data_IF_481420876256
#
_entry.id   IF_481420876256
#
_cell.length_a   1.000
_cell.length_b   1.000
_cell.length_c   1.000
_cell.angle_alpha   90.00
_cell.angle_beta   90.00
_cell.angle_gamma   90.00
#
_symmetry.space_group_name_H-M   'P 1'
#
loop_
_entity.id
_entity.type
_entity.pdbx_description
1 polymer ?
#
# COMPACT_ATOMS: atom_id res chain seq x y z
N UNK A 1 9.80 13.31 -0.52
CA UNK A 1 10.69 14.23 -0.06
C UNK A 1 11.99 12.94 0.06
N UNK A 2 12.34 12.63 -1.04
CA UNK A 2 13.12 11.79 -1.74
C UNK A 2 14.89 12.11 -1.38
N UNK A 3 14.75 13.16 -1.70
CA UNK A 3 16.21 14.17 -1.98
C UNK A 3 16.97 13.52 -0.09
N UNK A 4 15.91 14.04 0.76
CA UNK A 4 16.13 14.08 2.16
C UNK A 4 16.40 12.35 2.87
N UNK A 5 15.67 11.69 2.08
CA UNK A 5 15.86 9.75 2.71
C UNK A 5 17.39 9.75 1.56
N UNK A 6 17.58 10.18 0.51
CA UNK A 6 18.71 9.74 -0.32
C UNK A 6 20.15 10.41 0.61
N UNK A 7 19.63 11.92 1.01
CA UNK A 7 21.10 12.39 1.47
C UNK A 7 20.79 11.75 3.18
N UNK A 8 20.24 11.75 3.83
CA UNK A 8 20.23 11.10 4.71
C UNK A 8 21.09 9.40 4.65
N UNK A 9 20.69 8.48 4.16
CA UNK A 9 21.17 7.36 3.91
C UNK A 9 22.63 7.70 3.36
N UNK A 10 23.02 8.25 2.63
CA UNK A 10 24.40 8.96 1.64
C UNK A 10 25.21 9.15 3.30
N UNK A 11 24.73 9.88 4.02
CA UNK A 11 25.58 10.73 5.08
C UNK A 11 25.74 9.35 6.09
N UNK A 12 24.70 8.95 6.32
CA UNK A 12 24.63 7.74 7.84
C UNK A 12 26.03 6.84 7.20
N UNK A 13 26.08 6.40 5.57
CA UNK A 13 26.34 5.18 5.21
C UNK A 13 27.97 5.99 5.42
N UNK A 14 28.18 7.27 4.67
CA UNK A 14 29.94 7.60 4.82
C UNK A 14 30.30 7.82 6.32
N UNK A 15 29.58 8.04 7.25
CA UNK A 15 29.71 8.19 8.83
C UNK A 15 29.74 6.87 8.78
N UNK A 16 29.42 6.26 9.12
CA UNK A 16 29.47 4.68 9.87
C UNK A 16 28.27 4.77 10.84
N UNK A 17 27.32 5.60 10.98
CA UNK A 17 26.64 5.67 12.04
C UNK A 17 25.56 4.70 12.32
N UNK A 18 26.09 4.08 13.80
CA UNK A 18 25.06 3.38 14.24
C UNK A 18 23.67 3.08 14.05
N UNK A 19 23.32 3.34 12.85
CA UNK A 19 21.83 3.44 12.89
C UNK A 19 21.36 2.27 12.22
N UNK A 20 19.93 1.49 12.85
CA UNK A 20 19.05 1.05 12.43
C UNK A 20 18.44 0.82 11.32
N UNK A 21 18.82 -0.23 10.38
CA UNK A 21 18.44 0.11 8.80
C UNK A 21 17.05 -0.48 8.96
N UNK A 22 16.18 -0.51 7.65
CA UNK A 22 14.97 -1.14 7.58
C UNK A 22 15.13 -2.61 7.44
N UNK A 23 16.35 -3.16 7.16
CA UNK A 23 16.22 -4.50 7.13
C UNK A 23 16.66 -4.71 8.47
N UNK A 24 17.24 -4.01 9.28
CA UNK A 24 17.34 -4.81 10.90
C UNK A 24 16.19 -4.55 11.38
N UNK A 25 15.25 -3.89 10.81
CA UNK A 25 13.96 -4.31 12.24
C UNK A 25 12.73 -5.06 11.63
N UNK A 26 12.75 -5.37 10.07
CA UNK A 26 12.05 -6.35 9.49
C UNK A 26 12.57 -7.71 8.76
N UNK A 27 14.21 -7.56 8.76
CA UNK A 27 14.26 -9.24 8.43
C UNK A 27 15.17 -8.81 7.09
N UNK A 28 16.89 -8.88 7.47
CA UNK A 28 16.97 -9.19 5.99
C UNK A 28 16.80 -9.46 4.61
N UNK A 29 16.01 -10.89 5.52
CA UNK A 29 15.46 -11.78 4.18
C UNK A 29 14.31 -10.84 3.41
N UNK A 30 13.26 -9.71 4.31
CA UNK A 30 12.62 -9.07 3.54
C UNK A 30 12.82 -8.24 2.41
N UNK A 31 13.92 -7.72 2.56
CA UNK A 31 14.78 -6.95 1.43
C UNK A 31 15.83 -7.56 0.26
N UNK A 32 15.67 -8.96 0.17
CA UNK A 32 16.58 -9.49 -0.58
C UNK A 32 17.07 -9.12 -2.26
N UNK A 33 15.51 -8.57 -2.44
CA UNK A 33 15.27 -8.03 -3.90
C UNK A 33 14.75 -9.36 -4.38
N UNK A 34 14.94 -9.45 -5.98
CA UNK A 34 14.73 -10.25 -7.10
C UNK A 34 13.30 -10.68 -7.14
N UNK A 35 13.80 -11.87 -8.18
CA UNK A 35 11.69 -12.09 -8.29
C UNK A 35 11.68 -13.32 -7.24
N UNK A 36 12.19 -13.32 -6.19
CA UNK A 36 11.67 -14.57 -5.03
C UNK A 36 11.33 -13.70 -4.12
N UNK A 37 11.17 -12.39 -4.06
CA UNK A 37 10.13 -11.54 -3.03
C UNK A 37 8.43 -11.36 -3.86
N UNK A 38 8.19 -11.93 -4.82
CA UNK A 38 6.81 -11.65 -5.48
C UNK A 38 6.53 -11.93 -4.39
N UNK A 39 5.21 -11.82 -4.56
CA UNK A 39 3.42 -12.51 -3.69
C UNK A 39 3.40 -14.09 -4.22
N UNK A 40 3.58 -14.73 -2.92
CA UNK A 40 2.81 -16.29 -3.28
C UNK A 40 1.63 -15.91 -2.81
N UNK A 41 0.52 -17.08 -3.47
CA UNK A 41 -0.45 -17.22 -2.89
C UNK A 41 -0.33 -18.27 -2.05
N UNK A 42 -0.80 -18.19 -0.73
CA UNK A 42 -0.56 -18.96 0.67
C UNK A 42 -1.98 -18.57 1.11
N UNK A 43 -2.21 -20.14 1.60
CA UNK A 43 -3.65 -19.94 2.82
C UNK A 43 -2.88 -19.56 4.01
N UNK A 44 -3.74 -19.04 5.20
CA UNK A 44 -3.15 -18.44 6.46
C UNK A 44 -2.66 -19.16 7.43
N UNK A 45 -1.63 -20.15 7.63
CA UNK A 45 -1.26 -21.11 8.12
C UNK A 45 -1.94 -20.91 9.63
N UNK A 46 -2.62 -19.95 10.09
CA UNK A 46 -3.79 -19.93 11.23
C UNK A 46 -4.56 -20.92 11.72
N UNK A 47 -5.01 -21.42 12.25
CA UNK A 47 -6.15 -22.72 12.85
C UNK A 47 -7.49 -21.91 12.36
N UNK A 48 -8.12 -22.57 11.49
CA UNK A 48 -9.09 -22.21 11.04
C UNK A 48 -10.92 -22.51 11.79
N UNK A 49 -10.44 -22.30 12.98
CA UNK A 49 -11.19 -22.07 14.24
C UNK A 49 -12.36 -21.49 14.33
N UNK A 50 -13.25 -21.35 15.16
CA UNK A 50 -14.09 -20.29 15.13
C UNK A 50 -13.91 -19.22 16.43
N UNK A 51 -12.63 -19.49 17.37
CA UNK A 51 -11.66 -18.79 18.17
C UNK A 51 -11.29 -17.86 17.77
N UNK A 52 -10.13 -18.42 16.29
CA UNK A 52 -9.91 -17.36 15.73
C UNK A 52 -10.62 -16.33 14.92
N UNK A 53 -11.60 -16.80 14.62
CA UNK A 53 -12.59 -15.72 13.65
C UNK A 53 -13.16 -14.79 15.09
N UNK A 54 -13.62 -15.18 16.33
CA UNK A 54 -14.02 -14.43 17.08
C UNK A 54 -13.22 -13.67 17.40
N UNK A 55 -11.82 -13.71 17.11
CA UNK A 55 -10.49 -12.73 17.92
C UNK A 55 -10.64 -11.52 16.81
N UNK A 56 -10.40 -12.05 15.68
CA UNK A 56 -10.08 -11.06 14.24
C UNK A 56 -11.14 -10.28 14.06
N UNK A 57 -12.32 -10.90 14.08
CA UNK A 57 -13.67 -10.64 13.58
C UNK A 57 -14.10 -8.65 14.14
N UNK A 58 -13.98 -8.42 15.31
CA UNK A 58 -13.78 -6.95 15.66
C UNK A 58 -12.81 -6.13 15.18
N UNK A 59 -11.66 -6.92 14.75
CA UNK A 59 -10.74 -5.58 14.35
C UNK A 59 -10.80 -5.85 12.55
N UNK A 60 -11.62 -6.52 12.17
CA UNK A 60 -11.49 -6.84 10.55
C UNK A 60 -12.86 -5.83 10.19
N UNK A 61 -13.89 -5.70 11.29
CA UNK A 61 -14.93 -4.95 11.02
C UNK A 61 -14.72 -3.94 11.11
N UNK A 62 -13.58 -3.32 12.03
CA UNK A 62 -13.41 -1.75 12.70
C UNK A 62 -12.46 -2.05 11.22
N UNK A 63 -11.20 -2.35 11.41
CA UNK A 63 -10.70 -2.12 9.48
C UNK A 63 -11.52 -1.38 8.48
N UNK A 64 -12.33 -2.48 8.26
CA UNK A 64 -13.19 -2.40 7.52
C UNK A 64 -14.11 -1.03 7.36
N UNK A 65 -14.34 -0.70 7.99
CA UNK A 65 -15.21 0.68 8.39
C UNK A 65 -14.44 2.10 8.23
N UNK A 66 -13.24 1.61 9.16
CA UNK A 66 -12.26 3.08 9.07
C UNK A 66 -11.70 3.02 7.52
N UNK A 67 -11.12 2.02 7.16
CA UNK A 67 -10.72 1.82 5.31
C UNK A 67 -12.01 1.97 4.18
N UNK A 68 -13.17 1.99 4.46
CA UNK A 68 -14.38 2.22 3.99
C UNK A 68 -14.61 4.16 3.66
N UNK A 69 -14.78 4.47 4.80
CA UNK A 69 -14.57 5.69 5.36
C UNK A 69 -13.30 6.74 4.36
N UNK A 70 -12.64 6.50 4.89
CA UNK A 70 -11.08 6.95 4.61
C UNK A 70 -11.48 7.14 2.46
N UNK A 71 -11.74 5.62 2.15
CA UNK A 71 -11.82 5.65 0.78
C UNK A 71 -12.67 6.69 0.36
N UNK A 72 -14.10 6.91 0.73
CA UNK A 72 -14.94 7.93 0.48
C UNK A 72 -14.77 8.69 0.60
N UNK A 73 -14.26 9.69 1.71
CA UNK A 73 -13.78 10.73 1.89
C UNK A 73 -12.53 11.31 0.93
N UNK A 74 -11.77 10.30 0.63
CA UNK A 74 -10.95 10.46 -0.89
C UNK A 74 -11.00 10.48 -2.27
N UNK A 75 -12.13 9.92 -2.04
CA UNK A 75 -12.90 10.21 -3.49
C UNK A 75 -13.40 11.03 -3.86
N UNK A 76 -14.11 11.56 -2.92
CA UNK A 76 -15.03 13.00 -2.70
C UNK A 76 -14.07 13.83 -2.75
N UNK A 77 -13.22 14.11 -2.33
CA UNK A 77 -12.17 15.19 -2.18
C UNK A 77 -11.14 15.34 -3.45
N UNK A 78 -11.27 13.85 -4.13
CA UNK A 78 -10.45 13.78 -5.64
C UNK A 78 -11.49 14.34 -6.80
N UNK A 79 -12.79 13.78 -6.82
CA UNK A 79 -13.53 14.57 -7.59
C UNK A 79 -13.74 15.93 -7.24
N UNK A 80 -13.92 16.29 -6.53
CA UNK A 80 -13.93 17.84 -6.39
C UNK A 80 -12.74 18.63 -6.76
N UNK A 81 -11.23 18.10 -6.88
CA UNK A 81 -10.35 18.79 -7.14
C UNK A 81 -9.85 18.73 -8.94
N UNK A 82 -10.83 17.38 -9.50
CA UNK A 82 -11.13 17.17 -10.63
C UNK A 82 -12.10 18.32 -11.87
N UNK A 83 -13.38 18.72 -11.28
CA UNK A 83 -14.24 19.31 -12.11
C UNK A 83 -14.22 19.19 -13.17
N UNK A 84 -14.42 17.71 -13.56
CA UNK A 84 -14.30 17.08 -14.72
C UNK A 84 -15.94 16.15 -15.12
N UNK A 85 -16.81 16.70 -14.28
CA UNK A 85 -18.11 16.13 -14.17
C UNK A 85 -18.42 14.78 -13.66
N UNK A 86 -17.27 13.70 -13.47
CA UNK A 86 -16.95 12.60 -13.61
C UNK A 86 -16.91 12.32 -12.34
N UNK A 87 -18.12 11.66 -11.88
CA UNK A 87 -18.29 11.31 -10.15
C UNK A 87 -17.71 9.74 -9.77
N UNK A 88 -16.86 9.38 -8.90
CA UNK A 88 -16.64 8.01 -8.65
C UNK A 88 -17.80 7.26 -7.83
N UNK A 89 -17.88 5.76 -8.27
CA UNK A 89 -19.14 5.07 -7.39
C UNK A 89 -18.32 4.52 -6.29
N UNK A 90 -19.18 5.42 -5.11
CA UNK A 90 -19.09 4.47 -4.27
C UNK A 90 -19.07 2.90 -4.14
N UNK A 91 -20.07 2.62 -4.63
CA UNK A 91 -20.20 1.00 -4.77
C UNK A 91 -18.79 0.14 -5.68
N UNK A 92 -18.19 0.92 -6.46
CA UNK A 92 -17.10 0.38 -6.92
C UNK A 92 -15.62 0.34 -6.44
N UNK A 93 -15.98 1.56 -5.32
CA UNK A 93 -14.42 1.95 -4.80
C UNK A 93 -14.88 0.82 -3.93
N UNK A 94 -15.99 0.24 -2.83
CA UNK A 94 -15.72 -0.15 -1.07
C UNK A 94 -15.87 -1.77 -2.73
N UNK A 95 -16.09 -2.49 -3.37
CA UNK A 95 -16.08 -3.81 -3.95
C UNK A 95 -14.27 -3.95 -4.57
N UNK A 96 -14.00 -2.75 -4.82
CA UNK A 96 -12.19 -3.08 -5.45
C UNK A 96 -11.71 -3.19 -4.26
N UNK A 97 -11.91 -1.71 -3.15
CA UNK A 97 -10.72 -2.37 -1.86
C UNK A 97 -10.98 -3.19 -1.33
N UNK A 98 -12.42 -3.94 -1.18
CA UNK A 98 -12.69 -5.61 -0.15
C UNK A 98 -11.74 -6.38 -1.29
N UNK A 99 -12.16 -6.92 -2.39
CA UNK A 99 -11.43 -7.54 -3.39
C UNK A 99 -9.65 -7.17 -3.45
N UNK A 100 -9.44 -6.40 -3.40
CA UNK A 100 -7.65 -6.02 -2.97
C UNK A 100 -7.62 -5.98 -1.94
N UNK A 101 -8.35 -6.11 -0.77
CA UNK A 101 -7.63 -6.98 0.86
C UNK A 101 -7.83 -8.30 0.61
N UNK A 102 -8.70 -8.36 0.10
CA UNK A 102 -8.91 -10.30 0.17
C UNK A 102 -7.56 -11.03 -0.88
N UNK A 103 -7.11 -10.47 -1.99
CA UNK A 103 -5.93 -10.40 -2.32
C UNK A 103 -4.65 -10.31 -1.87
N UNK A 104 -4.87 -9.19 -0.93
CA UNK A 104 -3.61 -9.06 -0.03
C UNK A 104 -3.47 -10.21 1.20
N UNK A 105 -4.38 -10.60 1.93
CA UNK A 105 -4.49 -11.19 2.48
C UNK A 105 -4.15 -12.30 1.98
N UNK A 106 -4.49 -13.36 0.86
CA UNK A 106 -4.06 -14.43 0.08
C UNK A 106 -2.62 -14.19 -0.34
N UNK A 107 -1.91 -13.54 -0.06
CA UNK A 107 -0.59 -13.24 -1.04
C UNK A 107 0.09 -12.96 0.67
N UNK A 108 -0.42 -12.89 1.61
CA UNK A 108 0.61 -12.68 2.95
C UNK A 108 0.53 -11.08 3.28
N UNK A 109 0.07 -10.08 2.47
CA UNK A 109 0.14 -8.88 2.57
C UNK A 109 -0.76 -8.23 3.54
N UNK A 110 -0.36 -6.77 3.49
CA UNK A 110 -1.51 -6.32 4.46
C UNK A 110 -2.78 -5.70 3.92
N UNK A 111 -3.97 -5.30 4.99
CA UNK A 111 -4.83 -4.70 4.41
C UNK A 111 -4.77 -3.00 4.12
N UNK A 112 -5.10 -2.57 3.12
CA UNK A 112 -5.14 -1.27 2.68
C UNK A 112 -6.62 -0.17 2.59
N UNK A 113 -6.65 0.87 2.56
CA UNK A 113 -7.11 1.79 2.15
C UNK A 113 -6.73 2.96 1.00
N UNK A 114 -7.43 3.42 0.44
CA UNK A 114 -7.43 4.92 -0.43
C UNK A 114 -6.34 5.70 0.25
N UNK A 115 -5.26 6.58 0.09
CA UNK A 115 -4.37 7.02 0.72
C UNK A 115 -4.50 8.75 0.16
N UNK A 116 -5.00 9.95 0.82
CA UNK A 116 -5.69 10.90 0.25
C UNK A 116 -4.54 11.45 -0.08
N UNK A 117 -3.38 11.88 0.65
CA UNK A 117 -2.35 12.56 0.35
C UNK A 117 -2.06 11.82 -1.16
N UNK A 118 -1.27 10.95 -1.51
CA UNK A 118 -0.82 10.64 -3.07
C UNK A 118 -1.50 10.29 -3.94
N UNK A 119 -3.30 10.50 -3.10
CA UNK A 119 -4.25 10.53 -4.64
C UNK A 119 -4.51 12.22 -4.86
N UNK A 120 -4.23 12.81 -3.97
CA UNK A 120 -4.23 14.35 -4.34
C UNK A 120 -2.62 14.97 -5.61
N UNK A 121 -1.42 14.49 -4.82
CA UNK A 121 -0.34 14.53 -5.84
C UNK A 121 -0.47 13.90 -6.78
N UNK A 122 -1.09 12.58 -7.48
CA UNK A 122 -1.20 12.11 -8.52
C UNK A 122 -2.48 12.81 -9.60
N UNK A 123 -3.63 13.39 -9.01
CA UNK A 123 -4.36 14.46 -9.36
C UNK A 123 -3.60 15.55 -9.95
N UNK A 124 -3.12 16.43 -8.79
CA UNK A 124 -2.34 17.35 -9.25
C UNK A 124 -1.13 17.37 -10.05
N UNK A 125 -0.36 16.28 -10.27
CA UNK A 125 0.50 15.70 -11.37
C UNK A 125 -0.12 15.48 -12.59
N UNK A 126 -1.10 15.81 -12.68
CA UNK A 126 -2.30 15.09 -13.50
C UNK A 126 -2.19 13.69 -14.48
N UNK A 127 -2.33 13.00 -13.75
CA UNK A 127 -2.30 11.89 -13.66
C UNK A 127 -3.75 10.76 -12.98
N UNK A 128 -4.74 11.86 -12.20
CA UNK A 128 -5.91 11.60 -11.89
C UNK A 128 -6.95 10.86 -12.79
N UNK A 129 -6.70 11.77 -13.79
CA UNK A 129 -7.59 11.42 -15.02
C UNK A 129 -8.19 9.88 -15.42
N UNK A 130 -6.90 9.08 -15.07
CA UNK A 130 -6.83 7.73 -15.63
C UNK A 130 -6.56 6.66 -14.59
N UNK A 131 -7.25 5.76 -14.52
CA UNK A 131 -7.23 4.09 -13.73
C UNK A 131 -5.25 3.71 -13.91
N UNK A 132 -5.28 3.79 -15.18
CA UNK A 132 -3.33 3.41 -15.50
C UNK A 132 -2.59 4.31 -14.85
N UNK A 133 -2.73 5.62 -14.05
CA UNK A 133 -2.01 6.51 -13.30
C UNK A 133 -1.65 5.32 -12.14
N UNK A 134 -2.63 4.35 -11.46
CA UNK A 134 -2.55 4.15 -10.11
C UNK A 134 -2.06 3.24 -10.30
N UNK A 135 -2.63 2.45 -11.35
CA UNK A 135 -1.76 0.94 -12.08
C UNK A 135 0.10 1.01 -12.55
N UNK A 136 0.16 2.55 -13.40
CA UNK A 136 2.06 2.48 -13.35
C UNK A 136 2.67 2.58 -12.07
N UNK A 137 1.96 3.32 -10.84
CA UNK A 137 2.36 3.69 -9.75
C UNK A 137 2.53 2.47 -8.67
N UNK A 138 1.77 1.52 -8.91
CA UNK A 138 1.81 -0.20 -8.16
C UNK A 138 3.09 -0.29 -9.13
N UNK A 139 3.22 -1.18 -10.60
CA UNK A 139 4.07 -0.98 -10.96
C UNK A 139 5.84 -0.53 -11.04
N UNK A 140 5.84 0.47 -11.24
CA UNK A 140 7.03 0.82 -10.74
C UNK A 140 7.38 0.75 -9.18
N UNK A 141 6.57 0.95 -8.07
CA UNK A 141 7.02 0.48 -6.96
C UNK A 141 7.09 -0.96 -6.90
N UNK A 142 6.66 -1.96 -7.66
CA UNK A 142 7.03 -3.45 -7.62
C UNK A 142 8.55 -3.53 -7.88
N UNK A 143 8.82 -3.03 -9.08
CA UNK A 143 9.93 -2.88 -10.01
C UNK A 143 10.80 -2.26 -9.39
N UNK A 144 10.60 -1.36 -8.78
CA UNK A 144 11.27 -0.42 -8.08
C UNK A 144 12.01 -1.31 -6.30
N UNK A 145 11.33 -2.16 -5.70
CA UNK A 145 11.08 -2.78 -4.55
C UNK A 145 12.47 -4.31 -5.25
N UNK A 146 11.78 -4.84 -6.48
CA UNK A 146 12.65 -6.07 -6.78
C UNK A 146 13.74 -5.51 -7.56
N UNK A 147 14.70 -4.39 -7.70
CA UNK A 147 15.46 -3.78 -8.45
C UNK A 147 16.49 -3.09 -7.63
N UNK A 148 15.79 -2.38 -6.25
CA UNK A 148 16.68 -1.30 -5.23
C UNK A 148 16.22 -1.84 -3.83
N UNK A 149 15.83 -2.96 -3.87
CA UNK A 149 15.55 -3.79 -2.37
C UNK A 149 17.36 -4.51 -1.74
N UNK A 150 18.06 -4.49 -2.16
CA UNK A 150 19.32 -4.95 -2.02
C UNK A 150 20.58 -4.03 -2.15
N UNK A 151 19.74 -2.69 -2.54
CA UNK A 151 21.00 -1.48 -2.34
C UNK A 151 20.46 -0.33 -0.81
#
# INVERSE_FOLDING_TARGET
SLGAVTLATIFAKLMNLPVKTLADVAGASTFRGGLSVLPRFGLPQVPLAWSTLKTVFPYALTMAAVGSIESLLTMQLVDDLMDDGKNGSTKQECIGQGLGNVMAGLTGGIGGCALLGQSIINVQSGGGISKWSGMSMALFLACGIVAAAPL
#
